data_IF_380088118855
#
_entry.id   IF_380088118855
#
_cell.length_a   1.000
_cell.length_b   1.000
_cell.length_c   1.000
_cell.angle_alpha   90.00
_cell.angle_beta   90.00
_cell.angle_gamma   90.00
#
_symmetry.space_group_name_H-M   'P 1'
#
loop_
_entity.id
_entity.type
_entity.pdbx_description
1 polymer ?
#
# COMPACT_ATOMS: atom_id res chain seq x y z
N UNK A 1 31.89 3.29 8.19
CA UNK A 1 30.11 3.48 8.51
C UNK A 1 29.95 2.25 9.09
N UNK A 2 29.61 2.61 10.64
CA UNK A 2 28.63 1.91 11.20
C UNK A 2 27.65 1.01 10.52
N UNK A 3 27.42 0.10 10.17
CA UNK A 3 26.64 -1.04 10.03
C UNK A 3 25.70 -1.27 11.00
N UNK A 4 24.18 -0.54 11.09
CA UNK A 4 23.20 -0.75 11.77
C UNK A 4 22.85 -2.25 12.28
N UNK A 5 22.86 -2.61 13.87
CA UNK A 5 22.99 -3.77 14.09
C UNK A 5 21.35 -4.45 13.79
N UNK A 6 21.30 -5.69 13.42
CA UNK A 6 19.95 -6.37 12.61
C UNK A 6 19.11 -6.14 13.61
N UNK A 7 18.85 -6.57 14.60
CA UNK A 7 17.89 -6.31 15.46
C UNK A 7 17.20 -4.35 15.58
N UNK A 8 18.27 -3.33 15.57
CA UNK A 8 17.80 -2.17 15.29
C UNK A 8 16.80 -1.94 14.35
N UNK A 9 17.17 -2.49 13.52
CA UNK A 9 16.92 -2.66 11.68
C UNK A 9 15.19 -3.20 11.68
N UNK A 10 15.33 -3.79 12.84
CA UNK A 10 13.94 -4.45 13.05
C UNK A 10 12.88 -3.72 14.09
N UNK A 11 13.57 -3.23 14.72
CA UNK A 11 12.81 -1.94 15.90
C UNK A 11 12.67 -0.78 15.18
N UNK A 12 13.11 -0.75 14.12
CA UNK A 12 13.32 0.60 13.58
C UNK A 12 11.81 0.55 12.36
N UNK A 13 11.49 -0.76 11.64
CA UNK A 13 10.90 -1.01 10.54
C UNK A 13 9.74 -1.09 11.53
N UNK A 14 9.58 -1.52 12.38
CA UNK A 14 8.14 -2.31 12.97
C UNK A 14 7.54 -0.42 13.65
N UNK A 15 8.33 0.46 13.97
CA UNK A 15 7.57 1.82 14.27
C UNK A 15 7.25 2.45 12.91
N UNK A 16 8.06 2.22 11.50
CA UNK A 16 7.64 2.64 10.14
C UNK A 16 6.28 1.97 9.41
N UNK A 17 6.43 0.64 10.04
CA UNK A 17 5.59 -0.34 9.34
C UNK A 17 4.96 -0.79 10.41
N UNK A 18 4.09 -0.26 11.26
CA UNK A 18 2.90 -0.88 12.09
C UNK A 18 2.17 -1.88 11.93
N UNK A 19 1.36 -1.71 10.56
CA UNK A 19 0.83 -2.75 9.88
C UNK A 19 1.33 -3.67 9.16
N UNK A 20 2.19 -4.14 9.48
CA UNK A 20 3.29 -4.99 8.53
C UNK A 20 2.67 -6.58 8.68
N UNK A 21 2.39 -7.01 9.74
CA UNK A 21 2.02 -8.38 9.69
C UNK A 21 0.75 -8.69 9.13
N UNK A 22 0.37 -7.76 9.33
CA UNK A 22 -1.48 -7.10 8.89
C UNK A 22 -1.32 -7.65 7.74
N UNK A 23 -0.58 -6.55 6.71
CA UNK A 23 -0.88 -6.51 5.34
C UNK A 23 0.15 -7.54 4.71
N UNK A 24 0.97 -8.47 5.19
CA UNK A 24 1.54 -9.81 5.23
C UNK A 24 0.60 -10.74 4.80
N UNK A 25 0.00 -11.02 6.09
CA UNK A 25 -0.62 -12.12 6.42
C UNK A 25 -2.40 -12.09 6.00
N UNK A 26 -2.60 -10.88 4.97
CA UNK A 26 -3.91 -10.71 4.16
C UNK A 26 -4.25 -11.63 3.10
N UNK A 27 -5.32 -12.03 3.05
CA UNK A 27 -5.84 -13.18 1.93
C UNK A 27 -6.86 -12.85 1.74
N UNK A 28 -6.29 -13.12 0.38
CA UNK A 28 -7.40 -12.52 -1.22
C UNK A 28 -7.39 -13.60 -2.10
N UNK A 29 -8.71 -13.41 -2.61
CA UNK A 29 -8.92 -14.24 -3.83
C UNK A 29 -7.97 -14.76 -5.06
N UNK A 30 -7.86 -16.08 -5.36
CA UNK A 30 -6.90 -15.97 -6.83
C UNK A 30 -7.68 -15.57 -7.44
N UNK A 31 -6.36 -14.99 -8.37
CA UNK A 31 -7.00 -13.82 -9.82
C UNK A 31 -7.04 -12.31 -9.19
N UNK A 32 -6.78 -12.23 -7.85
CA UNK A 32 -6.45 -10.83 -7.13
C UNK A 32 -5.35 -10.60 -7.73
N UNK A 33 -5.18 -9.67 -8.58
CA UNK A 33 -3.66 -9.34 -9.36
C UNK A 33 -3.67 -7.94 -8.69
N UNK A 34 -4.49 -6.92 -8.56
CA UNK A 34 -4.14 -5.80 -7.95
C UNK A 34 -3.17 -6.05 -5.96
N UNK A 35 -4.34 -7.31 -5.69
CA UNK A 35 -3.95 -7.59 -3.99
C UNK A 35 -2.31 -7.99 -4.05
N UNK A 36 -2.30 -8.72 -5.04
CA UNK A 36 -1.22 -9.31 -5.40
C UNK A 36 -0.20 -8.74 -5.77
N UNK A 37 -0.18 -7.56 -6.63
CA UNK A 37 1.39 -6.81 -7.22
C UNK A 37 1.47 -6.18 -5.46
N UNK A 38 0.60 -5.19 -5.11
CA UNK A 38 0.75 -4.14 -4.24
C UNK A 38 1.58 -5.01 -2.72
N UNK A 39 0.69 -5.85 -2.34
CA UNK A 39 0.96 -6.60 -1.31
C UNK A 39 2.74 -7.13 -1.55
N UNK A 40 3.30 -7.69 -2.59
CA UNK A 40 4.68 -8.05 -3.12
C UNK A 40 5.31 -6.98 -3.37
N UNK A 41 4.74 -6.16 -3.60
CA UNK A 41 5.57 -4.59 -3.92
C UNK A 41 6.42 -3.95 -2.47
N UNK A 42 5.02 -4.20 -1.60
CA UNK A 42 5.18 -3.85 -0.07
C UNK A 42 6.15 -4.27 0.46
N UNK A 43 6.38 -5.82 0.58
CA UNK A 43 7.23 -6.93 1.08
C UNK A 43 8.44 -6.71 0.60
N UNK A 44 9.02 -6.93 -0.82
CA UNK A 44 10.04 -6.26 -1.56
C UNK A 44 11.07 -4.74 -1.47
N UNK A 45 9.45 -3.50 -1.11
CA UNK A 45 10.65 -2.53 -0.41
C UNK A 45 11.13 -2.60 0.88
N UNK A 46 10.08 -3.41 1.48
CA UNK A 46 10.70 -3.69 3.30
C UNK A 46 12.08 -4.21 3.23
N UNK A 47 11.95 -5.14 2.58
CA UNK A 47 13.09 -5.85 2.33
C UNK A 47 14.56 -5.18 1.72
N UNK A 48 14.23 -4.38 0.87
CA UNK A 48 15.35 -3.33 0.02
C UNK A 48 16.05 -2.04 0.98
N UNK A 49 15.13 -1.41 1.81
CA UNK A 49 14.46 -0.42 2.39
C UNK A 49 16.40 0.50 2.56
N UNK A 50 16.55 1.55 2.16
CA UNK A 50 17.73 2.17 3.09
C UNK A 50 16.89 3.07 4.07
N UNK A 51 17.19 2.52 5.56
CA UNK A 51 16.88 3.10 6.64
C UNK A 51 17.27 4.87 6.90
N UNK A 52 18.08 4.88 6.12
CA UNK A 52 19.17 6.21 6.56
C UNK A 52 18.22 7.24 5.41
N UNK A 53 17.48 6.50 4.38
CA UNK A 53 16.74 7.67 3.44
C UNK A 53 15.44 8.16 4.46
N UNK A 54 15.56 9.13 4.59
CA UNK A 54 14.37 9.70 5.06
C UNK A 54 12.89 9.73 4.07
N UNK A 55 13.39 10.19 2.67
CA UNK A 55 12.37 9.96 1.66
C UNK A 55 12.02 8.67 1.57
N UNK A 56 12.90 7.54 1.12
CA UNK A 56 12.24 6.09 1.22
C UNK A 56 11.00 5.49 2.67
N UNK A 57 11.62 6.18 3.50
CA UNK A 57 11.64 5.42 4.97
C UNK A 57 9.97 6.32 5.28
N UNK A 58 9.67 7.21 4.67
CA UNK A 58 8.64 8.50 4.73
C UNK A 58 7.44 7.66 3.92
N UNK A 59 8.10 6.83 2.49
CA UNK A 59 7.43 6.77 1.42
C UNK A 59 6.76 5.36 1.85
N UNK A 60 7.63 4.46 2.80
CA UNK A 60 7.12 3.58 2.90
C UNK A 60 5.97 2.96 4.06
N UNK A 61 6.42 4.56 5.23
CA UNK A 61 5.52 4.66 6.09
C UNK A 61 3.94 4.90 5.82
N UNK A 62 3.77 6.02 4.41
CA UNK A 62 2.53 6.43 4.30
C UNK A 62 1.82 4.89 3.12
N UNK A 63 2.31 4.00 2.04
CA UNK A 63 2.47 2.79 2.27
C UNK A 63 1.78 1.56 2.94
N UNK A 64 2.59 1.96 4.14
CA UNK A 64 1.76 0.93 5.09
C UNK A 64 0.31 0.87 5.79
N UNK A 65 0.57 2.47 5.73
CA UNK A 65 -0.97 3.11 6.31
C UNK A 65 -2.06 3.17 5.44
N UNK A 66 -1.11 3.24 4.03
CA UNK A 66 -2.61 2.99 3.05
C UNK A 66 -2.95 1.64 2.40
N UNK A 67 -2.19 0.34 2.32
CA UNK A 67 -2.33 -0.98 2.19
C UNK A 67 -3.10 -1.46 3.47
N UNK A 68 -2.76 -1.14 5.08
CA UNK A 68 -3.19 -1.33 6.53
C UNK A 68 -4.73 -1.03 6.08
N UNK A 69 -5.33 0.40 5.35
CA UNK A 69 -6.33 1.10 5.29
C UNK A 69 -6.98 -0.03 3.94
N UNK A 70 -6.60 -0.53 2.89
CA UNK A 70 -7.22 -1.68 2.12
C UNK A 70 -7.77 -2.39 2.19
N UNK A 71 -6.61 -3.11 3.47
CA UNK A 71 -6.84 -4.48 4.13
C UNK A 71 -8.32 -4.34 4.95
N UNK A 72 -8.31 -3.40 5.54
CA UNK A 72 -9.32 -3.09 6.89
C UNK A 72 -10.58 -2.77 6.26
N UNK A 73 -10.92 -1.89 5.21
CA UNK A 73 -11.92 -1.20 4.64
C UNK A 73 -12.37 -1.71 3.22
N UNK A 74 -13.30 -2.63 3.39
CA UNK A 74 -14.26 -3.04 2.06
C UNK A 74 -14.90 -1.69 1.21
N UNK A 75 -15.07 -1.11 1.72
CA UNK A 75 -16.00 0.74 1.22
C UNK A 75 -13.84 1.28 0.41
N UNK A 76 -13.37 1.13 0.59
CA UNK A 76 -12.29 1.66 0.05
C UNK A 76 -11.39 1.29 -0.75
N UNK A 77 -11.31 -0.30 -0.85
CA UNK A 77 -11.09 -1.60 -1.66
C UNK A 77 -11.99 -1.19 -3.31
N UNK A 78 -13.57 -0.73 -2.42
CA UNK A 78 -14.62 -0.90 -3.76
C UNK A 78 -14.31 0.71 -4.50
N UNK A 79 -14.52 1.73 -3.85
CA UNK A 79 -13.76 3.14 -4.23
C UNK A 79 -12.43 2.78 -5.22
N UNK A 80 -11.26 2.37 -4.69
CA UNK A 80 -9.87 2.38 -5.33
C UNK A 80 -10.61 1.20 -6.39
N UNK A 81 -11.10 0.47 -6.70
CA UNK A 81 -11.68 -0.37 -8.09
C UNK A 81 -11.83 0.89 -8.72
N UNK A 82 -12.89 1.84 -8.60
CA UNK A 82 -13.65 2.43 -9.45
C UNK A 82 -12.78 3.76 -9.87
N UNK A 83 -11.57 4.07 -9.21
CA UNK A 83 -10.68 4.85 -9.50
C UNK A 83 -9.73 4.60 -10.20
N UNK A 84 -9.40 3.22 -10.59
CA UNK A 84 -8.25 2.38 -10.68
C UNK A 84 -8.72 1.49 -12.09
N UNK A 85 -9.81 2.12 -12.70
CA UNK A 85 -10.59 1.04 -13.64
C UNK A 85 -9.38 1.27 -15.38
N UNK A 86 -9.06 2.72 -15.70
CA UNK A 86 -8.27 3.66 -16.63
C UNK A 86 -7.37 3.21 -16.16
N UNK A 87 -6.77 2.28 -15.31
CA UNK A 87 -4.90 2.72 -14.78
C UNK A 87 -4.13 1.63 -16.40
N UNK A 88 -3.38 1.44 -17.54
CA UNK A 88 -2.89 0.75 -17.96
C UNK A 88 -1.76 -0.32 -17.34
N UNK A 89 -2.08 -1.42 -17.29
CA UNK A 89 -1.63 -2.83 -16.54
C UNK A 89 -0.29 -2.67 -16.89
N UNK A 90 0.11 -2.56 -18.77
CA UNK A 90 0.87 -2.56 -19.20
C UNK A 90 1.98 -1.37 -19.69
N UNK A 91 1.73 -0.26 -18.82
CA UNK A 91 2.44 0.65 -18.78
C UNK A 91 3.78 0.82 -17.76
N UNK A 92 5.30 1.58 -18.69
CA UNK A 92 5.94 1.94 -17.98
C UNK A 92 5.59 2.28 -16.88
N UNK A 93 6.20 1.86 -14.72
CA UNK A 93 6.06 2.14 -14.18
C UNK A 93 4.52 2.16 -13.51
N UNK A 94 4.03 1.08 -14.09
CA UNK A 94 2.45 1.03 -13.48
C UNK A 94 2.46 0.63 -12.27
N UNK A 95 3.30 -0.14 -11.53
CA UNK A 95 2.92 -0.40 -10.16
C UNK A 95 3.61 0.99 -9.07
N UNK A 96 4.68 1.65 -9.41
CA UNK A 96 4.62 2.95 -9.05
C UNK A 96 3.49 3.99 -8.97
N UNK A 97 3.01 3.79 -10.24
CA UNK A 97 2.10 5.14 -10.30
C UNK A 97 0.96 4.36 -9.49
N UNK A 98 0.43 3.13 -9.43
CA UNK A 98 -0.54 2.90 -8.79
C UNK A 98 -0.85 2.87 -7.32
N UNK A 99 0.73 2.84 -6.72
CA UNK A 99 1.17 3.24 -5.56
C UNK A 99 1.21 4.48 -5.34
N UNK A 100 1.21 5.41 -5.56
CA UNK A 100 1.12 6.91 -5.34
C UNK A 100 -0.31 6.66 -5.08
N UNK A 101 -1.17 6.89 -6.36
CA UNK A 101 -2.65 6.56 -6.50
C UNK A 101 -2.89 5.66 -4.90
N UNK A 102 -3.05 5.27 -4.96
CA UNK A 102 -3.25 4.38 -3.56
C UNK A 102 -2.74 5.18 -1.89
N UNK A 103 -1.60 5.67 -1.94
CA UNK A 103 -1.60 6.48 -1.31
C UNK A 103 -2.60 7.56 -1.22
N UNK A 104 -2.78 8.53 -2.18
CA UNK A 104 -3.19 9.76 -2.33
C UNK A 104 -4.62 9.69 -2.12
N UNK A 105 -5.32 8.32 -2.56
CA UNK A 105 -6.98 7.86 -2.15
C UNK A 105 -6.83 7.89 -0.68
N UNK A 106 -6.32 7.02 -0.55
CA UNK A 106 -5.98 6.80 1.14
C UNK A 106 -6.04 7.67 2.07
N UNK A 107 -5.64 8.87 1.79
CA UNK A 107 -5.53 10.49 2.16
C UNK A 107 -6.51 10.81 2.19
N UNK A 108 -7.22 10.73 1.19
CA UNK A 108 -8.83 11.80 0.78
C UNK A 108 -10.15 10.91 0.86
N UNK A 109 -9.60 9.36 1.04
CA UNK A 109 -10.74 8.64 1.38
C UNK A 109 -11.76 9.06 2.67
N UNK A 110 -12.91 9.93 2.67
CA UNK A 110 -13.29 10.09 4.23
C UNK A 110 -14.96 9.04 4.10
N UNK A 111 -15.03 7.91 3.21
CA UNK A 111 -15.65 6.95 3.57
C UNK A 111 -17.12 7.36 2.82
N UNK A 112 -18.17 8.60 2.77
CA UNK A 112 -18.70 9.24 1.93
C UNK A 112 -19.15 8.59 0.70
N UNK A 113 -18.13 8.43 0.01
CA UNK A 113 -18.74 8.17 -1.89
C UNK A 113 -18.69 7.02 -2.35
N UNK A 114 -20.12 6.07 -1.16
CA UNK A 114 -20.72 5.03 -1.94
C UNK A 114 -22.59 5.18 -1.49
N UNK A 115 -22.82 6.45 -1.75
CA UNK A 115 -24.04 6.57 -2.11
C UNK A 115 -24.41 5.98 -3.63
N UNK A 116 -24.37 5.25 -4.22
CA UNK A 116 -25.66 4.69 -5.26
C UNK A 116 -26.06 5.33 -6.74
N UNK A 117 -25.25 5.06 -7.19
CA UNK A 117 -25.79 5.46 -8.91
C UNK A 117 -26.79 3.96 -9.23
N UNK A 118 -27.91 4.19 -8.62
CA UNK A 118 -28.74 3.40 -8.72
C UNK A 118 -29.21 4.00 -10.43
N UNK A 119 -29.04 3.37 -11.05
CA UNK A 119 -29.56 3.65 -12.36
C UNK A 119 -31.17 4.11 -12.57
N UNK A 120 -31.40 5.75 -12.60
CA UNK A 120 -33.02 6.08 -13.24
C UNK A 120 -33.10 5.75 -14.14
#
# INVERSE_FOLDING_TARGET
MDGMNTRDKINQLLKICPNYEKINSYEFFEGDTFSFTMINFYIKLIDNIDMNSKEETEFLSNLDMALSKYVDNYKFRKFLKTKLVDVDTKEKYYTYKITVKLIEYSNTFDGTEIESTRWI
#
